data_IF_144898389993
#
_entry.id   IF_144898389993
#
_cell.length_a   1.000
_cell.length_b   1.000
_cell.length_c   1.000
_cell.angle_alpha   90.00
_cell.angle_beta   90.00
_cell.angle_gamma   90.00
#
_symmetry.space_group_name_H-M   'P 1'
#
loop_
_entity.id
_entity.type
_entity.pdbx_description
1 polymer ?
#
# COMPACT_ATOMS: atom_id res chain seq x y z
N UNK A 1 -7.17 18.59 8.61
CA UNK A 1 -8.04 19.17 7.56
C UNK A 1 -8.28 17.29 6.82
N UNK A 2 -9.06 16.90 6.80
CA UNK A 2 -9.29 16.00 6.05
C UNK A 2 -10.34 15.92 5.34
N UNK A 3 -9.47 15.63 3.31
CA UNK A 3 -10.19 15.20 2.55
C UNK A 3 -11.30 14.09 2.79
N UNK A 4 -12.35 14.03 3.10
CA UNK A 4 -13.07 12.69 2.77
C UNK A 4 -13.55 12.71 1.51
N UNK A 5 -13.33 11.72 0.78
CA UNK A 5 -13.73 11.27 -1.11
C UNK A 5 -14.61 10.21 -0.59
N UNK A 6 -16.59 10.53 -0.90
CA UNK A 6 -16.99 9.97 -0.48
C UNK A 6 -17.08 8.33 -1.44
N UNK A 7 -16.98 7.41 -1.08
CA UNK A 7 -16.74 5.82 -1.60
C UNK A 7 -15.54 5.37 -1.58
N UNK A 8 -14.31 5.97 -0.56
CA UNK A 8 -13.35 5.63 -0.69
C UNK A 8 -12.72 4.69 1.26
N UNK A 9 -13.55 3.65 1.16
CA UNK A 9 -13.35 2.98 2.37
C UNK A 9 -12.07 3.66 3.86
N UNK A 10 -12.12 3.97 4.45
CA UNK A 10 -11.09 4.34 5.32
C UNK A 10 -9.90 3.84 5.34
N UNK A 11 -10.07 2.06 5.01
CA UNK A 11 -8.86 0.85 5.43
C UNK A 11 -7.69 1.47 4.22
N UNK A 12 -7.85 1.90 2.98
CA UNK A 12 -7.14 2.08 2.05
C UNK A 12 -6.26 3.21 2.31
N UNK A 13 -5.97 4.36 2.80
CA UNK A 13 -4.89 4.99 2.94
C UNK A 13 -4.32 4.98 4.16
N UNK A 14 -4.04 3.97 4.67
CA UNK A 14 -3.40 3.34 5.71
C UNK A 14 -1.80 2.90 4.58
N UNK A 15 -2.25 1.78 3.95
CA UNK A 15 -1.52 1.00 3.27
C UNK A 15 -0.67 1.40 2.41
N UNK A 16 -1.37 2.61 1.97
CA UNK A 16 -0.79 3.61 0.71
C UNK A 16 0.88 4.31 1.77
N UNK A 17 0.24 4.31 2.66
CA UNK A 17 1.40 5.43 3.90
C UNK A 17 2.15 3.74 4.29
N UNK A 18 1.91 2.99 4.40
CA UNK A 18 2.80 1.37 4.78
C UNK A 18 4.20 1.40 3.64
N UNK A 19 2.87 1.28 2.13
CA UNK A 19 4.23 1.30 0.56
C UNK A 19 5.00 2.02 0.85
N UNK A 20 4.58 3.82 1.21
CA UNK A 20 5.53 4.70 1.52
C UNK A 20 6.83 4.27 2.25
N UNK A 21 6.78 3.79 3.42
CA UNK A 21 7.46 3.70 4.38
C UNK A 21 8.07 2.57 4.52
N UNK A 22 7.71 1.30 3.88
CA UNK A 22 8.55 0.07 3.87
C UNK A 22 9.51 0.00 2.72
N UNK A 23 9.08 0.60 1.48
CA UNK A 23 9.53 0.42 0.27
C UNK A 23 10.87 1.42 0.72
N UNK A 24 10.98 1.89 1.26
CA UNK A 24 11.94 3.11 2.07
C UNK A 24 12.73 2.55 3.46
N UNK A 25 12.74 1.68 3.56
CA UNK A 25 13.06 1.30 4.49
C UNK A 25 12.63 1.61 5.88
N UNK A 26 11.62 2.30 6.45
CA UNK A 26 11.43 2.36 7.37
C UNK A 26 9.83 1.68 8.11
N UNK A 27 10.66 1.17 8.69
CA UNK A 27 9.64 -0.02 9.76
C UNK A 27 9.49 0.86 11.43
N UNK A 28 10.17 1.44 12.27
CA UNK A 28 9.67 2.03 13.13
C UNK A 28 9.17 3.05 13.23
N UNK A 29 8.10 3.23 14.00
CA UNK A 29 6.73 4.30 14.94
C UNK A 29 7.56 5.40 14.69
N UNK A 30 8.83 5.49 15.35
CA UNK A 30 9.76 7.06 16.02
C UNK A 30 10.80 7.70 14.43
N UNK A 31 10.99 6.71 13.87
CA UNK A 31 11.65 6.98 12.65
C UNK A 31 11.49 8.88 12.04
N UNK A 32 12.99 8.81 12.37
CA UNK A 32 12.64 10.76 11.77
C UNK A 32 12.02 10.78 10.50
N UNK A 33 12.51 9.79 9.45
CA UNK A 33 12.30 10.06 7.94
C UNK A 33 10.90 9.57 7.85
N UNK A 34 9.99 9.52 8.93
CA UNK A 34 8.27 9.18 8.35
C UNK A 34 7.72 10.46 7.54
N UNK A 35 8.41 11.96 8.42
CA UNK A 35 7.74 13.35 7.88
C UNK A 35 7.77 13.65 6.54
N UNK A 36 9.39 13.13 6.33
CA UNK A 36 9.81 13.40 5.10
C UNK A 36 9.18 12.76 4.03
N UNK A 37 9.19 11.54 4.31
CA UNK A 37 8.34 10.13 3.29
C UNK A 37 6.71 10.54 2.62
N UNK A 38 6.37 11.24 3.79
CA UNK A 38 4.65 11.66 3.64
C UNK A 38 4.38 12.45 2.09
N UNK A 39 5.02 12.83 1.88
CA UNK A 39 4.72 13.25 0.28
C UNK A 39 4.66 12.65 -0.38
N UNK A 40 5.46 11.26 -0.60
CA UNK A 40 5.32 10.74 -1.77
C UNK A 40 4.13 9.70 -1.39
N UNK A 41 3.73 9.12 -0.56
CA UNK A 41 1.99 8.90 -0.42
C UNK A 41 1.43 8.43 -1.32
N UNK A 42 1.25 9.74 -2.29
CA UNK A 42 0.56 9.63 -3.08
C UNK A 42 0.56 9.29 -4.78
N UNK A 43 2.13 8.95 -4.54
CA UNK A 43 2.28 8.51 -5.68
C UNK A 43 2.82 7.14 -6.28
N UNK A 44 2.22 6.32 -5.29
CA UNK A 44 1.60 5.09 -5.72
C UNK A 44 0.24 5.17 -6.04
N UNK A 45 0.19 3.74 -7.06
CA UNK A 45 -0.97 3.27 -7.79
C UNK A 45 -0.98 1.82 -7.31
N UNK A 46 -2.28 1.55 -6.91
CA UNK A 46 -2.63 0.18 -6.57
C UNK A 46 -2.92 -0.56 -8.07
N UNK A 47 -1.98 -1.57 -7.94
CA UNK A 47 -2.23 -2.19 -9.28
C UNK A 47 -3.32 -3.52 -9.03
N UNK A 48 -3.07 -3.84 -8.02
CA UNK A 48 -4.31 -5.33 -7.63
C UNK A 48 -3.80 -5.27 -6.04
N UNK A 49 -5.55 -6.01 -5.58
CA UNK A 49 -5.64 -6.34 -4.74
C UNK A 49 -6.29 -7.72 -4.71
N UNK A 50 -5.90 -8.58 -3.51
CA UNK A 50 -6.79 -9.96 -3.67
C UNK A 50 -6.87 -10.04 -2.10
N UNK A 51 -7.95 -9.64 -1.40
CA UNK A 51 -8.17 -10.22 -0.28
C UNK A 51 -8.44 -11.81 -0.14
N UNK A 52 -8.42 -12.35 1.33
CA UNK A 52 -8.89 -13.87 1.73
C UNK A 52 -10.35 -13.91 1.18
N UNK A 53 -10.58 -15.43 0.86
CA UNK A 53 -12.06 -15.40 0.32
C UNK A 53 -12.22 -16.84 0.95
N UNK A 54 -13.88 -17.43 1.03
CA UNK A 54 -14.16 -18.96 1.04
C UNK A 54 -13.85 -19.47 -0.30
N UNK A 55 -14.16 -18.68 -1.49
CA UNK A 55 -14.36 -19.16 -2.83
C UNK A 55 -14.07 -18.12 -3.62
N UNK A 56 -12.54 -18.32 -4.09
CA UNK A 56 -11.81 -19.56 -4.12
C UNK A 56 -10.93 -19.60 -2.47
N UNK A 57 -10.58 -20.73 -1.69
CA UNK A 57 -10.11 -20.65 -0.80
C UNK A 57 -8.92 -19.88 -0.84
N UNK A 58 -8.63 -18.98 -0.12
CA UNK A 58 -7.62 -18.30 -0.52
C UNK A 58 -7.55 -17.41 1.06
N UNK A 59 -6.57 -17.87 1.77
CA UNK A 59 -6.35 -17.18 2.66
C UNK A 59 -4.79 -16.93 2.82
N UNK A 60 -4.86 -14.81 3.40
CA UNK A 60 -3.62 -14.30 3.54
C UNK A 60 -2.82 -14.20 5.26
N UNK A 61 -2.52 -15.04 6.33
CA UNK A 61 -2.37 -14.99 7.34
C UNK A 61 -3.95 -14.98 8.63
N UNK A 62 -4.64 -13.95 8.87
CA UNK A 62 -5.78 -13.77 9.57
C UNK A 62 -6.49 -12.75 9.04
N UNK A 63 -7.08 -13.72 7.90
CA UNK A 63 -8.45 -13.06 7.14
C UNK A 63 -7.55 -11.68 5.85
N UNK A 64 -6.69 -11.86 5.84
CA UNK A 64 -5.85 -10.31 5.49
C UNK A 64 -6.02 -10.05 4.18
N UNK A 65 -4.71 -8.97 3.62
CA UNK A 65 -5.17 -9.18 2.39
C UNK A 65 -3.77 -8.55 1.87
N UNK A 66 -3.27 -9.03 0.04
CA UNK A 66 -2.42 -8.57 -0.19
C UNK A 66 -2.59 -7.06 -1.33
N UNK A 67 -1.63 -6.81 -1.44
CA UNK A 67 -1.74 -5.49 -2.18
C UNK A 67 -0.53 -5.32 -2.92
N UNK A 68 -0.76 -5.30 -4.63
CA UNK A 68 0.36 -4.80 -5.28
C UNK A 68 0.33 -3.43 -5.89
N UNK A 69 1.40 -2.79 -5.35
CA UNK A 69 1.59 -0.93 -5.77
C UNK A 69 2.81 -1.20 -6.58
N UNK A 70 3.02 0.24 -7.49
CA UNK A 70 3.88 0.70 -8.10
C UNK A 70 3.81 2.80 -7.88
N UNK A 71 5.05 2.49 -8.48
CA UNK A 71 5.62 4.64 -8.58
C UNK A 71 4.30 4.73 -9.49
N UNK A 72 4.32 5.96 -9.78
CA UNK A 72 3.36 6.69 -11.16
C UNK A 72 4.57 6.95 -12.23
N UNK A 73 6.01 7.36 -11.61
CA UNK A 73 6.56 7.09 -12.40
C UNK A 73 7.76 5.95 -13.21
N UNK A 74 6.99 4.84 -12.17
CA UNK A 74 7.61 3.92 -12.89
C UNK A 74 6.52 3.16 -13.92
N UNK A 75 5.51 2.98 -13.95
CA UNK A 75 4.00 2.60 -14.40
C UNK A 75 3.68 3.40 -15.39
N UNK A 76 4.48 4.25 -15.45
CA UNK A 76 4.42 5.25 -17.42
C UNK A 76 5.87 4.69 -18.10
N UNK A 77 7.06 4.16 -17.63
CA UNK A 77 7.81 3.55 -18.01
C UNK A 77 7.48 1.48 -18.51
N UNK A 78 6.66 1.46 -17.84
CA UNK A 78 6.08 0.00 -18.33
C UNK A 78 7.29 -0.99 -17.09
N UNK A 79 7.84 -0.36 -16.19
CA UNK A 79 8.88 -0.82 -15.46
C UNK A 79 8.10 -1.83 -14.01
N UNK A 80 7.68 -2.96 -14.63
CA UNK A 80 7.06 -3.71 -13.45
C UNK A 80 7.66 -4.68 -12.45
N UNK A 81 9.43 -4.86 -13.12
CA UNK A 81 10.27 -4.63 -11.75
C UNK A 81 10.71 -3.78 -10.55
N UNK A 82 9.82 -3.20 -10.25
CA UNK A 82 9.57 -1.93 -9.33
C UNK A 82 8.72 -1.70 -8.69
N UNK A 83 7.58 -2.56 -8.81
CA UNK A 83 6.12 -3.30 -7.91
C UNK A 83 6.96 -3.85 -6.60
N UNK A 84 6.08 -3.22 -5.42
CA UNK A 84 6.36 -3.48 -4.48
C UNK A 84 4.65 -4.13 -3.75
N UNK A 85 5.10 -5.32 -3.03
CA UNK A 85 4.18 -6.16 -2.91
C UNK A 85 3.83 -5.85 -1.31
N UNK A 86 2.51 -5.89 -0.42
CA UNK A 86 2.36 -5.68 0.87
C UNK A 86 1.11 -6.55 0.96
N UNK A 87 1.49 -7.22 1.95
CA UNK A 87 0.45 -7.76 2.98
C UNK A 87 0.17 -7.30 4.30
N UNK A 88 -1.18 -7.36 4.54
CA UNK A 88 -2.11 -7.05 5.76
C UNK A 88 -2.59 -7.99 6.26
N UNK A 89 -2.50 -8.24 7.54
CA UNK A 89 -3.37 -8.92 8.20
C UNK A 89 -3.56 -8.62 9.53
N UNK A 90 -4.52 -8.77 10.34
CA UNK A 90 -4.75 -8.54 12.17
C UNK A 90 -4.16 -9.34 12.83
#
# INVERSE_FOLDING_TARGET
MELSFPGKLWLQWNVHRECQLEANGVTEFNDPRRESLKSGIKDWILLLQINSDAVPDTEWGDTGRIYYFIRKQDLEKLDFNKVWLIMQCT
#
